data_IF_666934679959
#
_entry.id   IF_666934679959
#
_cell.length_a   1.000
_cell.length_b   1.000
_cell.length_c   1.000
_cell.angle_alpha   90.00
_cell.angle_beta   90.00
_cell.angle_gamma   90.00
#
_symmetry.space_group_name_H-M   'P 1'
#
loop_
_entity.id
_entity.type
_entity.pdbx_description
1 polymer ?
#
# COMPACT_ATOMS: atom_id res chain seq x y z
N UNK A 1 1.20 -17.61 20.28
CA UNK A 1 2.42 -17.81 19.21
C UNK A 1 2.20 -19.23 18.61
N UNK A 2 1.52 -19.58 16.80
CA UNK A 2 1.45 -20.49 15.91
C UNK A 2 2.67 -20.44 15.69
N UNK A 3 3.17 -21.39 15.67
CA UNK A 3 4.33 -22.12 15.12
C UNK A 3 4.41 -22.56 13.92
N UNK A 4 5.06 -21.73 12.91
CA UNK A 4 4.62 -22.07 11.36
C UNK A 4 5.81 -23.35 11.20
N UNK A 5 5.93 -24.49 11.27
CA UNK A 5 6.81 -25.40 10.37
C UNK A 5 6.76 -24.99 8.92
N UNK A 6 7.85 -25.17 8.11
CA UNK A 6 8.09 -24.64 7.20
C UNK A 6 8.99 -26.40 6.72
N UNK A 7 8.28 -27.24 5.78
CA UNK A 7 9.19 -28.18 5.60
C UNK A 7 9.73 -28.24 4.12
N UNK A 8 11.28 -28.02 4.02
CA UNK A 8 12.17 -28.23 3.17
C UNK A 8 12.40 -29.26 2.39
N UNK A 9 12.52 -30.25 1.62
CA UNK A 9 12.78 -31.07 0.50
C UNK A 9 13.78 -31.17 -0.32
N UNK A 10 15.44 -31.56 0.11
CA UNK A 10 16.37 -31.29 -0.33
C UNK A 10 16.20 -32.57 -1.28
N UNK A 11 16.90 -32.53 -2.96
CA UNK A 11 17.31 -33.42 -3.91
C UNK A 11 18.42 -33.89 -3.91
N UNK A 12 19.37 -33.59 -3.26
CA UNK A 12 19.93 -34.36 -2.78
C UNK A 12 21.25 -34.03 -0.89
N UNK A 13 21.48 -34.98 -0.55
CA UNK A 13 21.89 -35.01 0.45
C UNK A 13 22.60 -33.40 1.01
N UNK A 14 21.76 -33.02 2.26
CA UNK A 14 22.32 -31.59 2.32
C UNK A 14 23.13 -31.72 3.43
N UNK A 15 23.77 -32.43 4.16
CA UNK A 15 24.94 -32.42 5.22
C UNK A 15 24.60 -31.49 6.57
N UNK A 16 22.73 -31.16 6.51
CA UNK A 16 22.68 -30.43 8.05
C UNK A 16 22.35 -31.76 9.02
N UNK A 17 22.72 -30.94 10.14
CA UNK A 17 22.26 -31.69 11.77
C UNK A 17 21.35 -31.12 12.18
N UNK A 18 20.95 -31.74 13.31
CA UNK A 18 19.83 -31.22 14.24
C UNK A 18 20.33 -30.02 14.91
N UNK A 19 19.85 -28.65 14.95
CA UNK A 19 20.58 -27.66 15.58
C UNK A 19 21.18 -26.63 14.24
N UNK A 20 21.55 -27.03 13.63
CA UNK A 20 21.81 -26.01 12.71
C UNK A 20 21.01 -25.07 11.83
N UNK A 21 21.73 -24.03 11.78
CA UNK A 21 20.58 -22.81 11.23
C UNK A 21 20.97 -22.77 9.74
N UNK A 22 19.55 -22.93 8.74
CA UNK A 22 19.63 -22.89 7.77
C UNK A 22 18.75 -21.51 7.31
N UNK A 23 19.55 -20.65 6.35
CA UNK A 23 19.08 -19.93 5.95
C UNK A 23 17.95 -20.19 4.63
N UNK A 24 16.83 -20.36 4.58
CA UNK A 24 16.08 -20.08 3.52
C UNK A 24 15.95 -19.25 2.99
N UNK A 25 16.84 -19.11 1.64
CA UNK A 25 16.83 -18.63 0.27
C UNK A 25 15.46 -18.97 -0.45
N UNK A 26 14.21 -17.97 0.19
CA UNK A 26 13.17 -18.40 -0.57
C UNK A 26 13.20 -17.79 -1.95
N UNK A 27 12.95 -18.76 -2.98
CA UNK A 27 12.67 -17.88 -4.31
C UNK A 27 11.91 -16.61 -4.56
N UNK A 28 12.43 -15.57 -4.91
CA UNK A 28 11.91 -14.58 -5.14
C UNK A 28 10.66 -14.53 -5.32
N UNK A 29 9.50 -14.82 -4.92
CA UNK A 29 7.94 -14.89 -5.46
C UNK A 29 7.70 -12.92 -4.93
N UNK A 30 7.07 -12.38 -6.32
CA UNK A 30 6.17 -11.16 -5.79
C UNK A 30 5.61 -11.10 -4.62
N UNK A 31 5.49 -10.89 -3.84
CA UNK A 31 4.92 -10.88 -2.25
C UNK A 31 3.33 -10.17 -2.41
N UNK A 32 3.43 -8.78 -3.31
CA UNK A 32 2.05 -8.43 -3.63
C UNK A 32 2.75 -7.13 -4.41
N UNK A 33 1.96 -7.29 -5.45
CA UNK A 33 1.31 -5.98 -6.34
C UNK A 33 1.18 -5.02 -6.04
N UNK A 34 1.40 -3.65 -5.91
CA UNK A 34 0.74 -2.30 -5.65
C UNK A 34 0.99 -1.23 -6.30
N UNK A 35 -0.99 -0.87 -6.61
CA UNK A 35 -0.42 0.19 -7.80
C UNK A 35 -0.16 1.64 -6.68
N UNK A 36 0.67 2.70 -7.29
CA UNK A 36 1.28 3.91 -6.46
C UNK A 36 -0.03 4.88 -7.25
N UNK A 37 -0.35 5.96 -6.56
CA UNK A 37 -1.02 7.07 -7.16
C UNK A 37 -0.20 8.66 -6.36
N UNK A 38 -0.04 9.44 -6.98
CA UNK A 38 -0.20 10.75 -6.38
C UNK A 38 -1.27 11.16 -5.69
N UNK A 39 -1.39 11.74 -4.10
CA UNK A 39 -2.67 12.14 -4.28
C UNK A 39 -2.56 13.30 -3.49
N UNK A 40 -3.31 14.17 -4.41
CA UNK A 40 -3.07 15.75 -4.39
C UNK A 40 -2.99 16.49 -2.89
N UNK A 41 -4.44 15.70 -2.06
CA UNK A 41 -4.74 16.24 -0.86
C UNK A 41 -3.77 16.72 -0.03
N UNK A 42 -2.46 15.39 0.25
CA UNK A 42 -1.28 15.59 1.35
C UNK A 42 0.14 15.34 0.78
N UNK A 43 0.13 16.00 -0.89
CA UNK A 43 1.29 15.05 -1.37
C UNK A 43 1.83 13.77 -0.76
N UNK A 44 1.08 12.53 -0.64
CA UNK A 44 1.33 11.76 -0.08
C UNK A 44 0.87 10.67 -1.08
N UNK A 45 1.35 9.28 -0.68
CA UNK A 45 1.80 8.49 -2.01
C UNK A 45 0.47 7.31 -0.91
N UNK A 46 -0.61 7.23 -2.57
CA UNK A 46 -1.60 6.16 -1.94
C UNK A 46 -0.86 4.90 -2.80
N UNK A 47 -0.78 3.37 -2.08
CA UNK A 47 -0.53 2.00 -2.22
C UNK A 47 -1.57 1.22 -2.27
N UNK A 48 -1.98 0.73 -3.15
CA UNK A 48 -3.26 -0.41 -3.30
C UNK A 48 -4.52 0.78 -2.97
N UNK A 49 -5.32 -0.09 -3.81
CA UNK A 49 -6.90 0.29 -3.29
C UNK A 49 -8.13 -0.68 -3.10
N UNK A 50 -9.01 -0.65 -2.38
CA UNK A 50 -10.08 -1.77 -2.18
C UNK A 50 -10.87 -1.01 -2.67
N UNK A 51 -12.18 -1.87 -3.24
CA UNK A 51 -13.01 -1.18 -3.59
C UNK A 51 -14.27 -2.34 -3.18
N UNK A 52 -15.37 -1.44 -3.08
CA UNK A 52 -16.81 -1.37 -2.73
C UNK A 52 -18.11 -1.52 -3.62
N UNK A 53 -19.30 -2.03 -3.66
CA UNK A 53 -20.37 -1.27 -4.32
C UNK A 53 -21.35 -0.95 -3.31
N UNK A 54 -22.53 -0.77 -4.03
CA UNK A 54 -23.63 -0.33 -2.82
C UNK A 54 -23.97 -1.73 -2.36
N UNK A 55 -23.78 -2.59 -2.28
CA UNK A 55 -24.35 -3.94 -2.05
C UNK A 55 -23.31 -4.45 -1.02
N UNK A 56 -22.64 -3.83 -0.16
CA UNK A 56 -21.27 -4.15 0.53
C UNK A 56 -21.87 -2.97 1.14
N UNK A 57 -22.97 -2.08 1.53
CA UNK A 57 -22.89 -0.90 2.37
C UNK A 57 -24.23 -1.63 3.13
N UNK A 58 -24.11 -1.52 4.60
CA UNK A 58 -25.12 -1.94 5.22
C UNK A 58 -25.20 -0.53 6.43
N UNK A 59 -26.19 -0.01 5.90
CA UNK A 59 -26.58 0.96 6.59
C UNK A 59 -26.99 1.04 8.17
N UNK A 60 -27.69 0.22 8.42
CA UNK A 60 -27.82 -0.41 9.50
C UNK A 60 -26.52 0.15 10.96
N UNK A 61 -25.66 -0.63 10.40
CA UNK A 61 -24.50 -0.70 11.00
C UNK A 61 -23.39 0.37 10.79
N UNK A 62 -23.68 0.90 10.04
CA UNK A 62 -22.35 1.67 8.95
C UNK A 62 -21.40 1.24 8.53
N UNK A 63 -21.52 -0.29 8.22
CA UNK A 63 -19.98 -0.67 7.93
C UNK A 63 -20.25 -0.96 6.18
N UNK A 64 -18.75 -1.04 5.99
CA UNK A 64 -18.54 -1.29 4.36
C UNK A 64 -17.76 -2.82 4.45
N UNK A 65 -18.50 -3.58 3.74
CA UNK A 65 -17.88 -4.54 3.17
C UNK A 65 -16.82 -4.91 2.56
N UNK A 66 -15.57 -5.03 2.51
CA UNK A 66 -13.98 -5.48 1.71
C UNK A 66 -13.42 -6.38 1.91
N UNK A 67 -13.46 -7.67 1.70
CA UNK A 67 -12.99 -8.89 2.14
C UNK A 67 -11.54 -8.89 2.31
N UNK A 68 -11.43 -9.48 3.35
CA UNK A 68 -9.34 -9.28 3.47
C UNK A 68 -8.74 -7.77 3.42
N UNK A 69 -9.58 -6.78 3.46
CA UNK A 69 -8.93 -5.31 3.61
C UNK A 69 -7.65 -5.03 4.04
N UNK A 70 -6.96 -5.47 4.93
CA UNK A 70 -6.06 -5.34 5.73
C UNK A 70 -6.00 -4.26 6.56
N UNK A 71 -6.84 -3.09 6.41
CA UNK A 71 -6.81 -2.30 7.40
C UNK A 71 -6.43 -2.27 9.12
N UNK A 72 -6.32 -1.25 9.73
CA UNK A 72 -6.07 -1.13 11.00
C UNK A 72 -6.89 0.25 11.67
N UNK A 73 -7.48 -0.01 12.85
CA UNK A 73 -8.15 1.19 13.31
C UNK A 73 -7.21 2.88 12.94
N UNK A 74 -7.53 3.50 12.79
CA UNK A 74 -6.73 4.80 12.45
C UNK A 74 -6.17 4.71 11.13
N UNK A 75 -6.29 4.03 10.36
CA UNK A 75 -5.55 4.43 8.94
C UNK A 75 -6.26 4.91 8.56
N UNK A 76 -5.18 6.22 7.66
CA UNK A 76 -6.44 7.39 7.14
C UNK A 76 -6.33 6.19 5.34
N UNK A 77 -7.75 7.15 4.43
CA UNK A 77 -7.50 6.47 3.34
C UNK A 77 -8.07 7.84 2.58
N UNK A 78 -8.42 7.93 1.62
CA UNK A 78 -8.74 8.66 0.62
C UNK A 78 -10.35 7.89 -0.21
N UNK A 79 -11.44 7.85 0.07
CA UNK A 79 -12.82 7.62 -1.29
C UNK A 79 -13.03 8.51 -1.79
N UNK A 80 -13.11 7.89 -2.98
CA UNK A 80 -13.21 8.06 -4.18
C UNK A 80 -14.55 7.29 -5.02
N UNK A 81 -15.23 8.35 -5.97
CA UNK A 81 -16.56 7.36 -5.93
C UNK A 81 -17.25 8.13 -7.75
N UNK A 82 -17.61 7.66 -8.66
CA UNK A 82 -18.54 8.62 -9.57
C UNK A 82 -19.80 9.38 -9.43
N UNK A 83 -20.31 8.47 -7.90
CA UNK A 83 -21.49 8.59 -7.20
C UNK A 83 -21.23 8.37 -5.55
N UNK A 84 -21.87 9.30 -4.96
CA UNK A 84 -21.98 9.51 -3.77
C UNK A 84 -22.86 8.81 -2.88
N UNK A 85 -22.36 7.70 -1.98
CA UNK A 85 -22.46 6.92 -0.26
C UNK A 85 -22.96 8.28 0.24
N UNK A 86 -24.51 8.25 0.69
CA UNK A 86 -24.68 9.33 1.74
C UNK A 86 -23.79 9.40 2.93
N UNK A 87 -23.08 9.98 3.57
CA UNK A 87 -22.39 10.12 4.58
C UNK A 87 -20.98 10.71 4.24
N UNK A 88 -20.57 10.36 2.77
CA UNK A 88 -19.34 10.33 2.04
C UNK A 88 -18.89 10.92 1.35
N UNK A 89 -17.98 11.99 0.86
CA UNK A 89 -17.62 12.76 -0.21
C UNK A 89 -16.83 12.64 -0.72
N UNK A 90 -16.93 12.56 -2.08
CA UNK A 90 -15.80 12.20 -3.52
C UNK A 90 -14.48 12.84 -2.81
N UNK A 91 -13.80 11.94 -3.40
CA UNK A 91 -12.04 13.07 -3.04
C UNK A 91 -11.67 13.35 -1.07
N UNK A 92 -12.46 12.63 -0.55
CA UNK A 92 -11.87 12.87 0.64
C UNK A 92 -11.58 12.37 1.77
N UNK A 93 -10.59 12.72 2.28
CA UNK A 93 -10.06 12.00 3.59
C UNK A 93 -10.94 11.48 4.68
N UNK A 94 -10.87 9.94 4.99
CA UNK A 94 -11.40 9.20 6.18
C UNK A 94 -10.40 8.64 7.26
N UNK A 95 -10.66 8.10 7.72
CA UNK A 95 -9.67 7.18 9.12
C UNK A 95 -11.00 5.84 9.41
N UNK A 96 -10.18 4.89 9.05
CA UNK A 96 -10.67 3.01 9.24
C UNK A 96 -10.87 3.52 10.52
N UNK A 97 -12.18 2.42 11.10
CA UNK A 97 -12.35 2.07 12.09
C UNK A 97 -12.75 0.54 11.95
N UNK A 98 -11.15 -0.16 12.16
CA UNK A 98 -12.00 -1.52 11.96
C UNK A 98 -12.83 -2.69 12.64
N UNK A 99 -14.18 -2.62 12.31
CA UNK A 99 -15.39 -4.01 12.99
C UNK A 99 -15.11 -5.41 12.74
N UNK A 100 -13.57 -5.33 11.42
CA UNK A 100 -13.85 -7.02 11.50
C UNK A 100 -12.53 -7.24 10.47
N UNK A 101 -12.73 -8.84 10.14
CA UNK A 101 -11.22 -8.56 9.01
C UNK A 101 -11.90 -8.81 7.70
N UNK A 102 -13.30 -8.03 7.26
CA UNK A 102 -14.06 -8.43 6.53
C UNK A 102 -14.82 -6.75 5.96
N UNK A 103 -14.73 -6.31 7.45
CA UNK A 103 -15.33 -5.05 7.48
C UNK A 103 -15.11 -3.67 8.09
N UNK A 104 -15.57 -2.76 7.55
CA UNK A 104 -14.47 -1.52 8.12
C UNK A 104 -15.86 -0.26 8.41
N UNK A 105 -15.52 0.50 9.11
CA UNK A 105 -16.72 1.97 9.41
C UNK A 105 -15.48 2.92 9.03
N UNK A 106 -15.85 4.26 9.06
CA UNK A 106 -15.43 5.26 8.45
C UNK A 106 -15.63 6.94 9.68
N UNK A 107 -14.71 7.04 9.96
CA UNK A 107 -14.95 8.40 10.94
C UNK A 107 -14.06 9.49 10.20
N UNK A 108 -14.95 10.96 10.31
CA UNK A 108 -14.10 12.26 10.01
C UNK A 108 -12.72 12.38 10.26
N UNK A 109 -12.09 12.00 11.54
CA UNK A 109 -10.68 12.17 11.89
C UNK A 109 -10.42 11.31 13.10
N UNK A 110 -9.45 11.32 13.07
CA UNK A 110 -8.24 10.13 13.64
C UNK A 110 -9.24 9.93 15.00
N UNK A 111 -9.39 10.93 15.92
CA UNK A 111 -9.79 11.07 16.89
C UNK A 111 -10.77 10.37 17.39
N UNK A 112 -12.36 10.63 16.60
CA UNK A 112 -13.30 9.19 16.29
C UNK A 112 -13.29 8.50 16.18
N UNK A 113 -12.30 7.71 14.93
CA UNK A 113 -11.81 6.26 14.93
C UNK A 113 -10.97 5.49 15.86
N UNK A 114 -10.63 6.15 16.91
CA UNK A 114 -9.75 5.60 17.80
C UNK A 114 -9.68 5.34 19.31
N UNK A 115 -11.08 6.67 19.54
CA UNK A 115 -11.67 6.56 21.02
C UNK A 115 -12.15 5.07 21.54
N UNK A 116 -12.32 4.97 22.70
CA UNK A 116 -12.83 3.84 23.38
C UNK A 116 -14.14 3.11 23.03
N UNK A 117 -15.11 4.44 22.07
CA UNK A 117 -15.95 4.35 21.78
C UNK A 117 -16.30 4.94 20.17
N UNK A 118 -15.40 4.11 19.36
CA UNK A 118 -15.21 5.02 17.72
C UNK A 118 -16.98 5.71 17.51
N UNK A 119 -17.00 7.01 17.11
CA UNK A 119 -17.71 7.27 16.34
C UNK A 119 -17.75 7.37 15.15
N UNK A 120 -18.49 6.37 14.06
CA UNK A 120 -18.48 6.37 12.65
C UNK A 120 -19.43 7.07 11.87
N UNK A 121 -19.00 7.70 11.03
CA UNK A 121 -20.21 8.06 10.11
C UNK A 121 -21.23 7.57 9.57
N UNK A 122 -22.39 8.05 9.65
CA UNK A 122 -23.91 7.67 9.34
C UNK A 122 -23.72 7.01 8.17
N UNK A 123 -24.20 6.02 7.68
CA UNK A 123 -24.45 6.26 5.86
C UNK A 123 -25.56 5.91 5.34
N UNK A 124 -25.84 5.62 4.24
CA UNK A 124 -26.84 5.99 3.39
C UNK A 124 -26.77 5.62 2.05
N UNK A 125 -27.64 4.16 1.85
CA UNK A 125 -27.90 4.07 0.22
C UNK A 125 -28.50 5.27 -0.65
N UNK A 126 -28.10 5.60 -1.59
CA UNK A 126 -28.69 6.30 -2.94
C UNK A 126 -29.31 5.49 -4.16
N UNK A 127 -30.43 4.93 -4.03
CA UNK A 127 -30.87 4.40 -4.98
C UNK A 127 -30.16 4.78 -6.78
N UNK A 128 -29.45 3.46 -6.82
CA UNK A 128 -29.07 3.85 -8.22
C UNK A 128 -27.84 2.57 -8.38
N UNK A 129 -27.39 1.83 -10.05
CA UNK A 129 -26.65 1.13 -10.35
C UNK A 129 -25.45 0.63 -9.38
N UNK A 130 -24.79 -0.49 -9.55
CA UNK A 130 -23.51 -0.65 -8.84
C UNK A 130 -22.17 0.06 -9.10
N UNK A 131 -22.55 1.28 -8.64
CA UNK A 131 -21.40 2.11 -8.29
C UNK A 131 -20.20 1.37 -8.10
N UNK A 132 -18.77 1.78 -8.31
CA UNK A 132 -17.76 0.93 -7.59
C UNK A 132 -17.22 2.65 -6.92
N UNK A 133 -17.05 2.40 -5.51
CA UNK A 133 -16.12 2.82 -4.57
C UNK A 133 -14.75 2.35 -4.20
N UNK A 134 -14.07 3.23 -4.50
CA UNK A 134 -12.70 2.60 -4.22
C UNK A 134 -12.51 4.06 -2.62
N UNK A 135 -11.57 2.77 -1.83
CA UNK A 135 -10.64 3.86 -0.78
C UNK A 135 -9.11 2.68 -0.97
N UNK A 136 -8.55 4.22 -1.08
CA UNK A 136 -7.46 4.80 -0.94
C UNK A 136 -6.09 5.07 -0.01
N UNK A 137 -5.67 3.88 0.24
CA UNK A 137 -4.87 4.10 1.41
C UNK A 137 -3.65 5.09 1.61
N UNK A 138 -3.20 6.16 2.29
CA UNK A 138 -2.40 6.51 2.73
C UNK A 138 -1.18 6.36 3.02
N UNK A 139 -0.15 6.03 2.88
CA UNK A 139 1.02 5.22 3.10
C UNK A 139 0.75 4.21 4.49
N UNK A 140 -0.02 3.50 3.34
CA UNK A 140 -0.25 2.02 4.56
C UNK A 140 1.42 1.50 5.02
N UNK A 141 1.08 0.74 6.22
CA UNK A 141 2.13 -0.21 6.64
C UNK A 141 2.03 -0.99 5.94
N UNK A 142 3.58 -1.60 4.47
CA UNK A 142 3.62 -2.73 4.15
C UNK A 142 4.09 -3.45 4.55
N UNK A 143 3.84 -4.99 4.52
CA UNK A 143 4.31 -6.03 5.79
C UNK A 143 5.09 -6.49 4.66
N UNK A 144 6.43 -6.81 4.19
CA UNK A 144 7.25 -7.65 3.68
C UNK A 144 7.99 -8.57 3.92
N UNK A 145 7.92 -10.15 3.74
CA UNK A 145 8.85 -10.89 4.73
C UNK A 145 10.07 -10.91 4.06
N UNK A 146 11.26 -11.09 4.70
CA UNK A 146 12.77 -10.65 4.12
C UNK A 146 13.20 -12.20 3.12
N UNK A 147 13.71 -12.12 2.00
CA UNK A 147 13.82 -12.43 0.78
C UNK A 147 12.73 -12.47 0.05
N UNK A 148 11.68 -11.63 0.44
CA UNK A 148 10.54 -11.99 -0.81
C UNK A 148 10.62 -10.18 -1.65
N UNK A 149 10.36 -10.03 -2.18
CA UNK A 149 10.33 -9.02 -3.36
C UNK A 149 8.53 -8.22 -3.64
N UNK A 150 9.18 -6.72 -3.15
CA UNK A 150 7.85 -6.10 -3.25
C UNK A 150 8.03 -5.36 -4.47
N UNK A 151 6.78 -5.44 -5.35
CA UNK A 151 6.63 -4.86 -6.47
C UNK A 151 5.51 -3.16 -6.51
N UNK A 152 5.97 -2.37 -6.54
CA UNK A 152 5.60 -1.59 -6.93
C UNK A 152 5.00 -0.62 -8.46
N UNK A 153 3.22 -0.83 -8.84
CA UNK A 153 3.27 -0.57 -10.18
C UNK A 153 3.01 0.33 -9.78
N UNK A 154 4.14 1.74 -10.62
CA UNK A 154 4.23 3.30 -10.37
C UNK A 154 3.87 3.60 -12.20
N UNK A 155 3.03 2.99 -12.53
CA UNK A 155 2.40 3.56 -14.15
C UNK A 155 1.47 4.91 -13.99
N UNK A 156 0.82 4.87 -12.96
CA UNK A 156 -0.69 5.89 -12.89
C UNK A 156 0.21 7.25 -13.30
N UNK A 157 -1.07 7.80 -14.10
CA UNK A 157 -0.76 9.45 -14.77
C UNK A 157 -0.12 10.03 -13.86
N UNK A 158 -1.37 9.75 -12.52
CA UNK A 158 -0.99 10.96 -11.60
C UNK A 158 0.41 11.89 -11.26
N UNK A 159 1.08 10.43 -11.70
CA UNK A 159 2.87 10.84 -10.81
C UNK A 159 3.58 11.32 -12.21
N UNK A 160 2.92 11.58 -13.42
CA UNK A 160 3.73 11.95 -14.18
C UNK A 160 3.28 13.48 -14.48
N UNK A 161 4.20 14.66 -15.15
CA UNK A 161 3.65 15.35 -15.95
C UNK A 161 4.01 15.75 -17.55
N UNK A 162 2.90 16.29 -17.94
CA UNK A 162 3.23 16.38 -19.48
C UNK A 162 3.47 18.37 -19.57
N UNK A 163 4.32 17.94 -20.69
CA UNK A 163 4.70 19.36 -21.46
C UNK A 163 5.36 19.32 -22.66
N UNK A 164 5.08 20.29 -23.46
CA UNK A 164 4.92 19.74 -24.60
C UNK A 164 4.55 18.49 -25.48
N UNK A 165 3.38 18.02 -25.02
CA UNK A 165 3.57 17.12 -25.70
C UNK A 165 4.25 15.88 -25.33
N UNK A 166 5.05 16.24 -24.62
CA UNK A 166 5.82 14.52 -23.86
C UNK A 166 5.26 14.73 -22.08
N UNK A 167 5.43 13.34 -21.82
CA UNK A 167 5.05 12.70 -20.92
C UNK A 167 5.92 12.31 -20.02
N UNK A 168 6.68 13.27 -18.83
CA UNK A 168 7.94 12.77 -18.00
C UNK A 168 7.43 12.60 -16.78
N UNK A 169 8.49 11.60 -15.59
CA UNK A 169 7.84 11.31 -14.38
C UNK A 169 8.34 12.95 -13.39
N UNK A 170 7.24 13.10 -12.60
CA UNK A 170 6.75 14.18 -11.92
C UNK A 170 7.52 13.79 -10.45
N UNK A 171 7.49 12.81 -10.15
CA UNK A 171 7.68 11.89 -9.02
C UNK A 171 8.93 10.60 -9.49
N UNK A 172 10.06 10.19 -8.53
CA UNK A 172 10.74 9.34 -7.86
C UNK A 172 10.14 8.67 -6.80
N UNK A 173 9.81 6.85 -6.76
CA UNK A 173 9.45 6.82 -5.25
C UNK A 173 10.88 6.32 -4.45
N UNK A 174 11.35 6.40 -3.56
CA UNK A 174 12.70 6.41 -2.69
C UNK A 174 12.16 5.75 -1.25
N UNK A 175 12.81 4.85 -0.71
CA UNK A 175 13.16 4.15 0.41
C UNK A 175 14.12 5.05 1.60
N UNK A 176 14.11 4.60 2.22
CA UNK A 176 14.76 5.43 3.57
C UNK A 176 15.04 4.45 4.64
N UNK A 177 15.96 4.97 5.20
CA UNK A 177 16.48 4.40 6.85
C UNK A 177 16.01 5.16 7.73
N UNK A 178 15.21 6.13 7.98
CA UNK A 178 14.65 7.22 8.85
C UNK A 178 13.38 7.77 8.74
N UNK A 179 12.71 8.41 9.10
CA UNK A 179 11.40 8.78 9.17
C UNK A 179 11.56 9.93 8.52
N UNK A 180 12.28 10.89 8.56
CA UNK A 180 12.50 12.32 8.32
C UNK A 180 13.23 12.30 7.05
N UNK A 181 13.38 11.09 6.14
CA UNK A 181 13.37 11.05 5.02
C UNK A 181 15.13 11.69 4.33
N UNK A 182 15.72 11.72 5.15
CA UNK A 182 17.49 12.25 5.36
C UNK A 182 18.27 11.01 4.51
N UNK A 183 18.37 9.60 5.04
CA UNK A 183 19.02 8.40 4.77
C UNK A 183 18.22 7.82 3.81
N UNK A 184 18.32 7.77 2.34
CA UNK A 184 18.16 6.62 1.59
C UNK A 184 18.56 5.50 1.47
N UNK A 185 17.72 4.95 1.32
CA UNK A 185 18.12 3.60 1.37
C UNK A 185 18.73 3.12 -0.06
N UNK A 186 19.22 3.18 -0.50
CA UNK A 186 20.53 2.91 -1.63
C UNK A 186 21.12 1.73 -1.61
N UNK A 187 21.02 1.16 -2.84
CA UNK A 187 22.25 -0.28 -3.24
C UNK A 187 22.99 0.44 -3.09
N UNK A 188 24.18 -0.19 -2.06
CA UNK A 188 25.54 -0.02 -2.09
C UNK A 188 26.58 -0.84 -2.67
N UNK A 189 25.88 -1.44 -3.16
CA UNK A 189 27.14 -2.54 -4.11
C UNK A 189 26.31 -3.08 -5.56
N UNK A 190 27.34 -3.12 -6.33
CA UNK A 190 26.70 -3.87 -7.73
C UNK A 190 26.03 -5.16 -7.88
N UNK A 191 26.28 -5.67 -6.79
CA UNK A 191 25.69 -7.28 -6.23
C UNK A 191 24.45 -7.08 -5.62
N UNK A 192 24.27 -6.22 -5.33
CA UNK A 192 22.89 -6.12 -4.26
C UNK A 192 21.83 -5.07 -4.51
N UNK A 193 21.52 -5.63 -5.32
CA UNK A 193 20.14 -4.64 -5.77
C UNK A 193 19.17 -4.94 -5.01
N UNK A 194 18.69 -3.89 -3.95
CA UNK A 194 17.66 -3.64 -3.09
C UNK A 194 16.11 -3.31 -3.99
N UNK A 195 16.77 -1.88 -4.22
CA UNK A 195 15.89 -1.26 -5.38
C UNK A 195 16.19 -1.10 -6.92
N UNK A 196 15.20 -1.27 -7.26
CA UNK A 196 15.21 -1.43 -8.71
C UNK A 196 14.15 -0.96 -9.47
N UNK A 197 14.41 -0.32 -11.04
CA UNK A 197 13.17 0.13 -11.59
C UNK A 197 13.14 -0.76 -13.01
N UNK A 198 11.62 -0.73 -13.26
CA UNK A 198 11.59 -1.37 -14.74
C UNK A 198 10.82 0.24 -15.52
N UNK A 199 11.11 0.63 -16.70
CA UNK A 199 10.19 1.62 -17.17
C UNK A 199 10.46 3.18 -16.41
N UNK A 200 9.35 3.75 -16.37
CA UNK A 200 9.15 5.33 -15.74
C UNK A 200 8.01 5.50 -15.28
N UNK A 201 8.61 6.11 -13.78
CA UNK A 201 7.23 6.45 -12.91
C UNK A 201 6.19 7.34 -13.46
N UNK A 202 4.84 7.07 -13.38
CA UNK A 202 3.69 7.97 -13.95
C UNK A 202 3.55 7.58 -16.28
N UNK A 203 4.37 6.62 -16.42
CA UNK A 203 4.83 5.97 -18.01
C UNK A 203 4.33 4.69 -17.62
N UNK A 204 3.48 4.23 -18.74
CA UNK A 204 2.76 2.62 -18.76
C UNK A 204 3.90 1.76 -18.45
N UNK A 205 3.61 0.66 -17.73
CA UNK A 205 4.38 -0.47 -17.65
C UNK A 205 5.55 0.15 -16.68
N UNK A 206 5.69 1.20 -16.05
CA UNK A 206 6.36 1.89 -15.19
C UNK A 206 6.24 0.72 -13.68
N UNK A 207 7.25 0.07 -13.30
CA UNK A 207 7.13 -0.77 -11.27
C UNK A 207 8.76 -0.64 -11.28
N UNK A 208 8.41 -0.28 -9.64
CA UNK A 208 9.68 0.04 -8.89
C UNK A 208 9.49 -1.49 -7.95
N UNK A 209 10.68 -2.19 -7.84
CA UNK A 209 10.87 -3.28 -6.99
C UNK A 209 11.66 -2.99 -5.39
N UNK A 210 11.40 -3.32 -4.52
CA UNK A 210 12.19 -3.47 -3.50
C UNK A 210 12.43 -4.95 -3.14
N UNK A 211 13.64 -5.32 -3.31
CA UNK A 211 14.07 -7.37 -2.75
C UNK A 211 14.54 -6.93 -1.55
N UNK A 212 14.06 -7.74 -0.75
CA UNK A 212 14.68 -7.89 1.02
C UNK A 212 15.21 -8.89 1.20
N UNK A 213 16.18 -8.05 2.12
CA UNK A 213 17.20 -9.38 2.21
C UNK A 213 17.37 -10.20 3.60
N UNK A 214 18.94 -10.25 3.93
CA UNK A 214 18.95 -10.17 5.00
C UNK A 214 19.43 -8.98 6.29
N UNK A 215 19.90 -8.35 4.99
CA UNK A 215 21.02 -7.01 5.51
C UNK A 215 19.38 -6.13 5.50
N UNK A 216 18.93 -6.08 4.80
CA UNK A 216 17.18 -5.14 4.67
C UNK A 216 17.35 -4.45 6.13
N UNK A 217 17.32 -3.50 6.46
CA UNK A 217 16.31 -3.11 7.75
C UNK A 217 15.14 -3.67 7.84
N UNK A 218 14.75 -3.80 8.71
CA UNK A 218 13.39 -4.54 9.62
C UNK A 218 12.23 -3.21 9.65
N UNK A 219 12.36 -1.64 9.43
CA UNK A 219 11.72 -0.81 8.77
C UNK A 219 12.52 0.05 7.94
N UNK A 220 11.76 0.15 6.96
CA UNK A 220 12.05 1.37 5.80
C UNK A 220 10.95 2.13 5.90
N UNK A 221 11.11 2.99 5.80
CA UNK A 221 10.11 4.14 4.92
C UNK A 221 10.16 4.97 3.54
N UNK A 222 8.89 5.35 3.30
CA UNK A 222 9.13 5.45 1.92
C UNK A 222 8.52 6.73 1.44
N UNK A 223 8.25 7.44 0.61
CA UNK A 223 8.21 8.57 -0.10
C UNK A 223 8.44 8.35 -1.62
N UNK A 224 6.90 9.21 -1.67
CA UNK A 224 7.49 10.13 -3.37
C UNK A 224 8.26 11.31 -3.64
N UNK A 225 8.94 11.41 -3.85
CA UNK A 225 9.85 12.74 -4.28
C UNK A 225 10.14 13.46 -5.71
N UNK A 226 9.72 14.90 -5.54
CA UNK A 226 9.59 15.39 -6.90
C UNK A 226 11.15 15.01 -7.79
N UNK A 227 10.89 14.79 -9.20
CA UNK A 227 11.99 15.02 -9.79
C UNK A 227 12.61 15.92 -10.50
N UNK A 228 11.66 17.08 -10.45
CA UNK A 228 12.33 18.45 -11.29
C UNK A 228 11.31 19.28 -10.60
N UNK A 229 11.02 20.17 -9.32
CA UNK A 229 10.75 20.98 -8.91
C UNK A 229 10.18 22.23 -9.72
N UNK A 230 11.19 22.02 -11.12
CA UNK A 230 11.47 23.44 -11.28
C UNK A 230 11.06 23.50 -13.14
N UNK A 231 10.29 22.45 -13.51
CA UNK A 231 10.17 22.16 -14.84
C UNK A 231 8.75 21.82 -14.80
#
# INVERSE_FOLDING_TARGET
>A
LEKVVVTATATTAHGLGVGDTVFLDVLPGITSAYTVKYNEYNRKFSVGFSTFTQSGINTSSNAITIVNHGYSTGDKIIYESTGEVGGLSDNTAYFVIKDSNDTIKLATNYHNATIQYPLPIGLTTTAGADIVHYINPINPLINVTRGQKLELNVADSTLANVSGGTTYSAYAVNFFRDKDFKHEFLTVTPDQFDVTTSGSVGITGGKVFLQTNAKTPELLYYNLTPVNPDR
#
